data_IF_141702290403
#
_entry.id   IF_141702290403
#
_cell.length_a   1.000
_cell.length_b   1.000
_cell.length_c   1.000
_cell.angle_alpha   90.00
_cell.angle_beta   90.00
_cell.angle_gamma   90.00
#
_symmetry.space_group_name_H-M   'P 1'
#
loop_
_entity.id
_entity.type
_entity.pdbx_description
1 polymer ?
#
# COMPACT_ATOMS: atom_id res chain seq x y z
N UNK A 1 11.82 -3.27 -17.16
CA UNK A 1 11.39 -2.43 -15.93
C UNK A 1 12.87 -1.55 -16.03
N UNK A 2 14.16 -1.83 -14.97
CA UNK A 2 15.10 -0.71 -15.04
C UNK A 2 15.37 -0.19 -15.87
N UNK A 3 15.34 -0.04 -17.07
CA UNK A 3 16.02 0.41 -18.67
C UNK A 3 14.77 1.74 -18.52
N UNK A 4 13.84 1.87 -18.47
CA UNK A 4 12.53 2.63 -18.62
C UNK A 4 12.69 3.75 -17.61
N UNK A 5 13.67 3.58 -16.14
CA UNK A 5 14.21 4.54 -15.94
C UNK A 5 15.51 5.03 -14.80
N UNK A 6 16.33 3.67 -15.73
CA UNK A 6 17.62 4.04 -14.90
C UNK A 6 18.40 5.01 -14.50
N UNK A 7 17.94 5.83 -15.84
CA UNK A 7 18.82 7.52 -15.82
C UNK A 7 17.84 8.48 -15.13
N UNK A 8 16.89 8.47 -14.52
CA UNK A 8 16.38 9.32 -13.49
C UNK A 8 17.45 9.98 -12.51
N UNK A 9 17.20 11.00 -11.88
CA UNK A 9 17.81 11.27 -10.78
C UNK A 9 17.94 10.75 -9.53
N UNK A 10 18.57 11.06 -8.35
CA UNK A 10 18.63 10.07 -7.26
C UNK A 10 16.90 10.66 -6.80
N UNK A 11 16.78 12.21 -6.63
CA UNK A 11 15.55 12.38 -5.80
C UNK A 11 13.96 12.71 -6.73
N UNK A 12 14.18 11.78 -7.94
CA UNK A 12 13.05 11.00 -8.25
C UNK A 12 12.52 9.86 -8.31
N UNK A 13 11.41 9.73 -7.43
CA UNK A 13 10.70 8.64 -7.03
C UNK A 13 9.92 7.83 -8.28
N UNK A 14 10.43 6.90 -7.97
CA UNK A 14 10.14 5.31 -8.92
C UNK A 14 8.69 4.77 -8.29
N UNK A 15 7.47 4.75 -8.69
CA UNK A 15 6.62 3.94 -8.54
C UNK A 15 6.22 2.70 -9.54
N UNK A 16 5.78 1.99 -8.74
CA UNK A 16 5.17 0.58 -9.70
C UNK A 16 3.88 -0.19 -8.75
N UNK A 17 2.59 -0.52 -9.87
CA UNK A 17 2.13 -1.15 -9.23
C UNK A 17 1.59 -2.33 -9.55
N UNK A 18 1.08 -3.40 -9.39
CA UNK A 18 0.82 -4.63 -9.63
C UNK A 18 -0.16 -4.63 -9.53
N UNK A 19 -1.37 -5.42 -9.90
CA UNK A 19 -2.40 -5.58 -9.79
C UNK A 19 -2.75 -6.93 -9.25
N UNK A 20 -1.77 -7.81 -8.52
CA UNK A 20 -1.84 -9.33 -8.11
C UNK A 20 -1.67 -8.79 -5.90
N UNK A 21 -1.82 -10.51 -5.60
CA UNK A 21 -1.48 -9.54 -4.00
C UNK A 21 -0.92 -10.91 -3.49
N UNK A 22 -0.52 -11.59 -4.51
CA UNK A 22 0.41 -12.85 -3.63
C UNK A 22 1.85 -13.06 -4.47
N UNK A 23 2.64 -13.22 -3.82
CA UNK A 23 4.13 -12.83 -4.33
C UNK A 23 5.04 -14.00 -4.19
N UNK A 24 4.60 -15.03 -3.44
CA UNK A 24 5.60 -15.88 -2.58
C UNK A 24 6.69 -16.31 -3.36
N UNK A 25 6.13 -16.68 -4.96
CA UNK A 25 6.65 -17.32 -5.89
C UNK A 25 7.58 -16.27 -6.96
N UNK A 26 7.56 -15.33 -6.97
CA UNK A 26 8.22 -13.97 -7.54
C UNK A 26 8.69 -12.89 -7.08
N UNK A 27 8.88 -12.83 -5.41
CA UNK A 27 9.60 -11.75 -4.44
C UNK A 27 10.58 -11.37 -5.37
N UNK A 28 11.68 -12.16 -5.44
CA UNK A 28 13.37 -11.76 -5.76
C UNK A 28 12.97 -11.05 -7.25
N UNK A 29 11.82 -11.41 -8.11
CA UNK A 29 11.60 -10.45 -9.16
C UNK A 29 11.50 -9.24 -8.94
N UNK A 30 10.25 -8.82 -8.24
CA UNK A 30 9.52 -7.78 -7.41
C UNK A 30 10.94 -6.61 -7.08
N UNK A 31 11.61 -7.56 -6.65
CA UNK A 31 13.08 -6.64 -5.33
C UNK A 31 13.83 -6.45 -6.73
N UNK A 32 14.39 -7.10 -7.53
CA UNK A 32 14.77 -6.80 -8.66
C UNK A 32 14.64 -5.87 -9.91
N UNK A 33 13.21 -5.53 -9.08
CA UNK A 33 12.56 -4.17 -9.89
C UNK A 33 13.17 -2.87 -9.65
N UNK A 34 13.91 -3.20 -8.53
CA UNK A 34 14.22 -1.63 -7.86
C UNK A 34 13.67 -0.58 -7.80
N UNK A 35 12.29 -0.89 -7.72
CA UNK A 35 11.64 0.55 -7.88
C UNK A 35 11.45 1.14 -6.10
N UNK A 36 11.27 2.56 -6.05
CA UNK A 36 11.48 3.14 -4.48
C UNK A 36 10.20 2.97 -3.71
N UNK A 37 8.85 2.66 -4.37
CA UNK A 37 7.98 2.40 -4.01
C UNK A 37 6.96 1.29 -5.18
N UNK A 38 6.43 0.36 -4.07
CA UNK A 38 5.70 -0.71 -5.18
C UNK A 38 4.79 -0.41 -4.43
N UNK A 39 3.03 -0.60 -5.31
CA UNK A 39 1.50 -0.79 -4.80
C UNK A 39 1.05 -1.93 -4.89
N UNK A 40 0.39 -2.64 -4.45
CA UNK A 40 -0.03 -4.21 -4.57
C UNK A 40 -1.38 -3.89 -3.89
N UNK A 41 -2.33 -4.87 -4.97
CA UNK A 41 -3.16 -4.87 -4.51
C UNK A 41 -3.49 -5.64 -3.17
N UNK A 42 -4.46 -5.87 -2.23
CA UNK A 42 -4.60 -6.48 -0.76
C UNK A 42 -5.81 -6.14 0.36
N UNK A 43 -6.85 -5.27 -0.41
CA UNK A 43 -7.94 -5.17 0.73
C UNK A 43 -8.80 -6.06 0.40
N UNK A 44 -8.59 -7.02 0.13
CA UNK A 44 -9.27 -8.30 -0.19
C UNK A 44 -8.53 -9.87 0.72
N UNK A 45 -6.99 -9.57 1.15
CA UNK A 45 -6.20 -10.46 1.40
C UNK A 45 -5.72 -10.41 2.63
N UNK A 46 -5.85 -11.65 3.13
CA UNK A 46 -5.01 -11.51 4.57
C UNK A 46 -3.85 -11.03 4.59
N UNK A 47 -3.58 -10.13 5.44
CA UNK A 47 -2.83 -9.27 5.86
C UNK A 47 -1.39 -10.34 5.97
N UNK A 48 -1.55 -11.65 6.98
CA UNK A 48 -0.55 -12.40 6.78
C UNK A 48 0.45 -12.63 5.34
N UNK A 49 -0.07 -12.76 4.48
CA UNK A 49 0.46 -12.30 2.74
C UNK A 49 1.71 -11.36 2.96
N UNK A 50 1.42 -10.32 3.66
CA UNK A 50 2.16 -9.32 3.36
C UNK A 50 3.91 -9.84 4.43
N UNK A 51 3.90 -11.08 5.31
CA UNK A 51 4.96 -11.35 6.04
C UNK A 51 6.15 -12.13 4.75
N UNK A 52 5.96 -12.15 3.89
CA UNK A 52 6.90 -12.42 2.82
C UNK A 52 8.22 -11.32 2.30
N UNK A 53 7.26 -10.11 2.68
CA UNK A 53 8.70 -9.07 2.84
C UNK A 53 9.17 -8.80 4.06
N UNK A 54 8.93 -9.73 5.01
CA UNK A 54 9.76 -9.86 6.17
C UNK A 54 10.37 -11.21 6.32
N UNK A 55 9.63 -12.04 6.30
CA UNK A 55 10.53 -13.50 6.59
C UNK A 55 11.47 -14.47 5.61
N UNK A 56 11.19 -13.41 4.07
CA UNK A 56 11.67 -14.53 3.17
C UNK A 56 12.79 -13.35 2.83
N UNK A 57 12.71 -12.19 2.83
CA UNK A 57 13.61 -11.37 2.67
C UNK A 57 13.53 -9.87 2.98
N UNK A 58 14.50 -8.81 3.27
CA UNK A 58 14.21 -7.66 3.57
C UNK A 58 14.18 -6.23 2.89
N UNK A 59 12.71 -6.42 2.77
CA UNK A 59 12.12 -5.35 1.33
C UNK A 59 12.63 -3.53 1.85
N UNK A 60 13.53 -3.04 1.69
CA UNK A 60 13.60 -1.94 2.14
C UNK A 60 13.62 -0.89 1.46
N UNK A 61 12.64 -1.05 0.42
CA UNK A 61 11.59 -0.04 -0.05
C UNK A 61 10.33 0.63 0.19
N UNK A 62 9.67 1.52 0.24
CA UNK A 62 8.14 1.41 -0.05
C UNK A 62 7.48 1.08 -0.13
N UNK A 63 6.03 0.66 0.53
CA UNK A 63 5.34 -0.69 0.03
C UNK A 63 3.95 0.13 0.49
N UNK A 64 2.97 -0.38 0.05
CA UNK A 64 1.76 0.12 -0.50
C UNK A 64 0.69 -0.68 -1.01
N UNK A 65 0.28 -1.34 -0.12
CA UNK A 65 -0.18 -2.49 0.24
C UNK A 65 -2.14 -1.59 0.01
N UNK A 66 -3.18 -2.18 -0.97
CA UNK A 66 -4.29 -1.29 -0.80
C UNK A 66 -4.96 -1.51 0.05
N UNK A 67 -5.95 -0.65 0.79
CA UNK A 67 -6.70 -0.53 2.15
C UNK A 67 -7.75 0.01 1.63
N UNK A 68 -8.52 0.22 0.38
CA UNK A 68 -9.37 0.22 -0.35
C UNK A 68 -10.06 -0.34 -1.24
N UNK A 69 -10.99 -1.32 -1.42
CA UNK A 69 -11.47 -2.65 -2.37
C UNK A 69 -12.28 -1.30 -3.51
N UNK A 70 -12.04 -1.33 -4.63
CA UNK A 70 -11.86 -0.27 -5.77
C UNK A 70 -12.87 -1.40 -6.40
N UNK A 71 -12.91 -2.41 -6.47
CA UNK A 71 -13.92 -3.74 -7.25
C UNK A 71 -15.14 -3.67 -6.48
N UNK A 72 -15.79 -2.60 -5.31
CA UNK A 72 -17.03 -2.72 -4.39
C UNK A 72 -17.34 -0.84 -4.58
N UNK A 73 -18.43 -0.86 -5.17
CA UNK A 73 -18.92 -0.08 -5.03
C UNK A 73 -19.40 0.46 -2.88
N UNK A 74 -19.03 -0.13 -2.14
CA UNK A 74 -18.95 0.35 -0.73
C UNK A 74 -18.60 1.07 -0.36
N UNK A 75 -18.44 2.31 0.57
CA UNK A 75 -17.52 2.99 1.09
C UNK A 75 -17.12 2.35 2.55
N UNK A 76 -16.25 1.90 2.55
CA UNK A 76 -15.29 1.80 3.88
C UNK A 76 -15.51 2.50 4.78
N UNK A 77 -15.78 2.33 5.51
CA UNK A 77 -15.60 3.83 7.06
C UNK A 77 -13.83 3.78 7.08
N UNK A 78 -14.08 4.88 8.18
CA UNK A 78 -12.32 5.41 8.46
C UNK A 78 -11.65 4.60 9.79
N UNK A 79 -12.87 3.97 10.63
CA UNK A 79 -12.25 2.76 11.18
C UNK A 79 -11.92 1.35 10.98
N UNK A 80 -12.63 1.11 9.76
CA UNK A 80 -12.09 -0.03 9.09
C UNK A 80 -10.68 -0.23 8.01
N UNK A 81 -10.85 1.34 7.48
CA UNK A 81 -9.13 1.52 6.89
C UNK A 81 -7.98 1.59 8.10
N UNK A 82 -8.41 1.86 8.79
CA UNK A 82 -7.39 2.66 9.94
C UNK A 82 -6.44 0.73 11.19
N UNK A 83 -8.22 -0.34 11.56
CA UNK A 83 -7.50 -1.16 11.22
C UNK A 83 -6.90 -1.85 10.58
N UNK A 84 -6.87 -1.70 8.91
CA UNK A 84 -6.36 -2.55 8.06
C UNK A 84 -4.78 -1.66 8.19
N UNK A 85 -4.65 -0.62 8.56
CA UNK A 85 -3.31 0.46 8.53
C UNK A 85 -2.48 -0.50 9.84
N UNK A 86 -3.08 -0.70 10.95
CA UNK A 86 -2.84 -1.25 12.27
C UNK A 86 -2.24 -2.54 11.85
N UNK A 87 -3.38 -3.07 11.01
CA UNK A 87 -2.43 -4.86 10.64
C UNK A 87 -1.35 -5.03 9.33
N UNK A 88 -1.39 -3.83 9.17
CA UNK A 88 -0.06 -3.59 8.12
C UNK A 88 1.08 -3.40 8.87
N UNK A 89 0.79 -2.34 10.06
CA UNK A 89 2.28 -2.09 10.88
C UNK A 89 2.71 -3.00 11.94
N UNK A 90 1.25 -3.89 12.03
CA UNK A 90 2.07 -5.73 12.53
C UNK A 90 3.03 -5.47 12.01
N UNK A 91 3.36 -5.79 10.43
CA UNK A 91 4.03 -6.71 9.75
C UNK A 91 5.39 -5.56 9.06
N UNK A 92 4.50 -4.61 8.67
CA UNK A 92 5.64 -3.88 7.97
C UNK A 92 6.18 -2.93 8.52
N UNK A 93 7.60 -2.10 8.50
CA UNK A 93 7.76 -0.72 8.96
C UNK A 93 7.81 0.40 8.71
N UNK A 94 6.49 0.87 9.64
CA UNK A 94 6.00 2.28 9.73
C UNK A 94 6.60 3.59 8.61
N UNK A 95 8.01 3.30 8.50
CA UNK A 95 8.87 4.43 7.59
C UNK A 95 8.81 4.05 5.91
N UNK A 96 7.93 2.86 6.02
CA UNK A 96 7.97 2.34 4.57
C UNK A 96 6.59 2.04 4.28
N UNK A 97 5.37 2.51 5.23
CA UNK A 97 3.99 1.95 4.98
C UNK A 97 3.45 2.92 4.19
N UNK A 98 2.97 2.98 2.93
CA UNK A 98 1.85 3.78 2.27
C UNK A 98 0.48 3.48 2.19
N UNK A 99 -0.42 4.62 1.66
CA UNK A 99 -1.75 4.00 2.39
C UNK A 99 -2.33 4.46 0.92
N UNK A 100 -2.54 3.99 0.24
CA UNK A 100 -3.40 3.33 -1.22
C UNK A 100 -4.99 2.80 -1.40
N UNK A 101 -5.29 3.21 -2.65
CA UNK A 101 -6.46 2.26 -3.00
C UNK A 101 -5.45 0.72 -3.57
N UNK A 102 -6.85 -0.55 -3.50
CA UNK A 102 -6.07 -1.17 -4.25
C UNK A 102 -6.08 -1.07 -5.67
N UNK A 103 -6.25 -0.24 -6.13
CA UNK A 103 -5.84 0.39 -8.03
C UNK A 103 -6.79 1.21 -8.11
N UNK A 104 -6.56 1.68 -9.71
CA UNK A 104 -7.31 2.99 -9.95
C UNK A 104 -8.72 3.05 -10.10
N UNK A 105 -8.96 4.30 -10.23
CA UNK A 105 -10.76 4.40 -9.84
C UNK A 105 -11.62 4.49 -11.18
N UNK A 106 -11.26 4.61 -12.02
CA UNK A 106 -12.01 4.73 -13.23
C UNK A 106 -13.21 3.88 -13.44
N UNK A 107 -13.41 2.93 -13.00
CA UNK A 107 -14.95 2.50 -12.59
C UNK A 107 -15.81 2.51 -11.72
N UNK A 108 -15.76 3.69 -11.11
CA UNK A 108 -16.53 4.06 -9.52
C UNK A 108 -16.79 5.17 -9.57
N UNK A 109 -17.92 5.62 -9.42
CA UNK A 109 -18.48 6.80 -9.19
C UNK A 109 -17.79 8.10 -8.22
N UNK A 110 -18.01 9.14 -8.25
CA UNK A 110 -18.06 10.59 -7.14
C UNK A 110 -18.46 10.31 -5.73
N UNK A 111 -19.66 9.70 -6.39
CA UNK A 111 -20.31 9.63 -4.98
C UNK A 111 -19.86 8.22 -4.15
N UNK A 112 -19.05 7.81 -4.65
CA UNK A 112 -18.39 6.20 -3.73
C UNK A 112 -16.94 6.82 -3.47
N UNK A 113 -16.28 7.61 -4.20
CA UNK A 113 -14.89 7.77 -4.16
C UNK A 113 -14.60 8.88 -3.14
N UNK A 114 -15.48 9.77 -3.37
CA UNK A 114 -14.55 11.18 -2.36
C UNK A 114 -15.19 10.40 -0.96
N UNK A 115 -16.16 10.38 -0.42
CA UNK A 115 -16.33 9.54 1.00
C UNK A 115 -15.20 8.91 1.24
N UNK A 116 -15.09 7.97 0.52
CA UNK A 116 -14.10 6.79 0.36
C UNK A 116 -12.48 7.41 0.84
N UNK A 117 -11.82 8.45 -0.01
CA UNK A 117 -10.97 9.00 0.36
C UNK A 117 -10.37 10.00 1.33
N UNK A 118 -11.96 10.57 1.64
CA UNK A 118 -11.92 11.06 2.75
C UNK A 118 -11.43 10.26 3.98
N UNK A 119 -12.46 9.06 4.09
CA UNK A 119 -11.85 8.48 5.11
C UNK A 119 -10.76 7.65 5.08
N UNK A 120 -10.19 7.85 4.29
CA UNK A 120 -8.42 7.00 4.25
C UNK A 120 -7.75 7.99 4.65
N UNK A 121 -7.98 8.95 3.84
CA UNK A 121 -7.09 10.17 4.87
C UNK A 121 -7.41 10.71 6.19
N UNK A 122 -8.44 10.35 6.86
CA UNK A 122 -8.76 10.83 8.33
C UNK A 122 -8.15 9.49 8.80
N UNK A 123 -7.99 8.31 8.38
CA UNK A 123 -7.73 7.06 9.15
C UNK A 123 -5.95 7.38 8.95
N UNK A 124 -5.22 7.54 7.81
CA UNK A 124 -4.28 7.89 8.39
C UNK A 124 -3.91 9.01 8.98
N UNK A 125 -4.48 9.93 9.05
CA UNK A 125 -3.97 11.23 9.90
C UNK A 125 -4.37 10.55 11.54
N UNK A 126 -5.39 10.07 12.09
CA UNK A 126 -5.48 9.28 13.21
C UNK A 126 -4.20 8.23 13.30
N UNK A 127 -3.84 7.51 12.70
CA UNK A 127 -2.79 6.63 12.99
C UNK A 127 -1.38 7.41 13.76
N UNK A 128 -1.23 8.73 12.31
CA UNK A 128 -0.01 9.45 12.61
C UNK A 128 0.01 9.81 14.09
N UNK A 129 -1.58 10.37 14.56
CA UNK A 129 -1.76 11.00 15.70
C UNK A 129 -1.33 10.11 16.63
N UNK A 130 -1.17 8.81 16.89
CA UNK A 130 -0.94 8.10 17.48
C UNK A 130 0.45 7.23 17.73
N UNK A 131 0.86 7.50 16.66
CA UNK A 131 2.34 6.98 16.31
C UNK A 131 3.54 8.35 16.65
N UNK A 132 2.71 9.55 16.68
CA UNK A 132 3.60 10.80 17.69
C UNK A 132 3.52 10.91 18.55
N UNK A 133 2.26 10.23 19.40
CA UNK A 133 1.92 10.26 21.00
C UNK A 133 2.70 9.28 21.31
N UNK A 134 2.95 8.20 20.91
CA UNK A 134 3.77 7.17 21.80
C UNK A 134 5.36 7.27 21.59
N UNK A 135 5.65 8.19 21.02
CA UNK A 135 7.36 9.08 21.68
C UNK A 135 7.51 9.64 22.66
#
# INVERSE_FOLDING_TARGET
FRITNCGVQDSTQIHTHMCYSNFNDIIHSIIDMDADVITIENSRSDEKLLSVFREGVKYGAGIGPGVYDIHSPRIPSTDEIADRINKMLAVLEQNILWVNPDCGLKTRKYTEVKPALKNMVDAAKLIRSQLSSAK
#
